data_IF_629224482360
#
_entry.id   IF_629224482360
#
_cell.length_a   1.000
_cell.length_b   1.000
_cell.length_c   1.000
_cell.angle_alpha   90.00
_cell.angle_beta   90.00
_cell.angle_gamma   90.00
#
_symmetry.space_group_name_H-M   'P 1'
#
loop_
_entity.id
_entity.type
_entity.pdbx_description
1 polymer ?
#
# COMPACT_ATOMS: atom_id res chain seq x y z
N UNK A 1 27.61 -20.84 -15.04
CA UNK A 1 27.12 -21.75 -14.41
C UNK A 1 26.19 -20.86 -13.37
N UNK A 2 24.67 -20.42 -13.20
CA UNK A 2 24.08 -19.29 -12.31
C UNK A 2 22.91 -20.31 -11.65
N UNK A 3 23.44 -20.51 -10.28
CA UNK A 3 22.15 -20.48 -9.38
C UNK A 3 20.62 -20.63 -9.36
N UNK A 4 19.95 -21.55 -10.12
CA UNK A 4 18.55 -21.67 -10.86
C UNK A 4 18.22 -21.75 -9.38
N UNK A 5 17.98 -21.22 -8.25
CA UNK A 5 17.12 -21.42 -6.92
C UNK A 5 16.42 -20.14 -6.55
N UNK A 6 16.42 -19.05 -7.17
CA UNK A 6 16.01 -17.86 -6.81
C UNK A 6 14.33 -17.80 -6.79
N UNK A 7 13.42 -18.86 -6.83
CA UNK A 7 12.36 -18.53 -7.10
C UNK A 7 11.50 -19.63 -6.73
N UNK A 8 11.97 -20.20 -5.47
CA UNK A 8 10.90 -21.14 -4.49
C UNK A 8 9.42 -19.94 -3.85
N UNK A 9 9.47 -19.43 -3.53
CA UNK A 9 9.02 -18.22 -3.14
C UNK A 9 8.00 -17.12 -3.65
N UNK A 10 7.02 -16.87 -4.07
CA UNK A 10 6.09 -15.64 -4.60
C UNK A 10 6.62 -14.37 -4.07
N UNK A 11 7.20 -13.63 -5.32
CA UNK A 11 7.19 -11.99 -5.13
C UNK A 11 5.99 -11.43 -5.14
N UNK A 12 5.39 -11.18 -3.40
CA UNK A 12 3.91 -10.62 -3.85
C UNK A 12 4.29 -8.67 -3.60
N UNK A 13 5.95 -8.62 -3.48
CA UNK A 13 5.88 -6.78 -3.60
C UNK A 13 6.60 -6.65 -5.03
N UNK A 14 6.61 -5.42 -5.23
CA UNK A 14 6.47 -4.76 -6.43
C UNK A 14 7.87 -3.26 -6.59
N UNK A 15 8.27 -3.76 -7.77
CA UNK A 15 9.92 -2.98 -7.77
C UNK A 15 10.03 -1.27 -7.62
N UNK A 16 11.21 -0.69 -7.16
CA UNK A 16 11.07 0.40 -6.70
C UNK A 16 11.16 1.08 -7.94
N UNK A 17 11.26 1.21 -9.05
CA UNK A 17 11.00 1.73 -10.51
C UNK A 17 9.33 2.02 -10.66
N UNK A 18 8.84 0.77 -10.28
CA UNK A 18 7.18 0.92 -10.64
C UNK A 18 6.45 1.58 -9.68
N UNK A 19 7.36 1.84 -8.24
CA UNK A 19 7.15 2.87 -7.26
C UNK A 19 7.48 4.12 -7.65
N UNK A 20 8.14 4.18 -8.26
CA UNK A 20 8.94 5.60 -8.42
C UNK A 20 7.85 6.18 -9.68
N UNK A 21 7.71 5.25 -10.95
CA UNK A 21 6.08 6.01 -11.89
C UNK A 21 4.84 6.23 -11.37
N UNK A 22 4.30 5.50 -10.09
CA UNK A 22 3.61 6.00 -9.45
C UNK A 22 3.74 7.14 -8.53
N UNK A 23 4.56 7.22 -7.95
CA UNK A 23 5.13 8.72 -6.75
C UNK A 23 5.06 9.99 -7.85
N UNK A 24 5.76 9.63 -9.35
CA UNK A 24 6.04 10.95 -10.36
C UNK A 24 4.27 11.35 -11.09
N UNK A 25 3.50 10.43 -11.29
CA UNK A 25 2.09 10.45 -11.71
C UNK A 25 1.56 11.19 -10.62
N UNK A 26 1.84 11.02 -9.41
CA UNK A 26 1.49 12.18 -8.51
C UNK A 26 1.83 13.31 -8.05
N UNK A 27 3.27 13.55 -8.63
CA UNK A 27 3.78 14.71 -8.66
C UNK A 27 4.35 14.61 -7.00
N UNK A 28 4.51 13.00 -6.08
CA UNK A 28 5.42 13.42 -5.20
C UNK A 28 6.15 12.63 -5.40
N UNK A 29 6.95 12.28 -3.85
CA UNK A 29 7.71 11.54 -3.33
C UNK A 29 7.28 11.27 -2.08
N UNK A 30 7.63 9.64 -2.01
CA UNK A 30 7.25 8.72 -0.87
C UNK A 30 8.26 8.56 -0.10
N UNK A 31 7.87 8.88 1.24
CA UNK A 31 8.83 8.14 2.12
C UNK A 31 9.38 6.80 2.04
N UNK A 32 10.87 6.40 2.69
CA UNK A 32 11.56 5.29 2.12
C UNK A 32 10.80 4.48 3.25
N UNK A 33 10.19 4.03 3.95
CA UNK A 33 9.35 3.44 5.09
C UNK A 33 7.90 3.13 4.24
N UNK A 34 7.57 4.24 3.61
CA UNK A 34 6.16 3.53 2.69
C UNK A 34 6.49 2.72 1.46
N UNK A 35 7.46 3.41 1.26
CA UNK A 35 8.27 2.46 -0.23
C UNK A 35 8.66 1.00 -0.29
N UNK A 36 9.29 0.65 1.31
CA UNK A 36 9.33 -0.30 1.35
C UNK A 36 8.31 -1.25 2.31
N UNK A 37 7.29 -0.93 2.06
CA UNK A 37 6.04 -1.81 2.82
C UNK A 37 5.80 -2.25 1.25
N UNK A 38 5.75 -1.66 0.51
CA UNK A 38 5.15 -2.26 -0.87
C UNK A 38 6.66 -3.36 -1.80
N UNK A 39 7.38 -2.62 -1.66
CA UNK A 39 8.72 -3.92 -1.82
C UNK A 39 8.35 -5.20 -1.33
N UNK A 40 7.91 -5.54 -0.48
CA UNK A 40 7.45 -6.40 0.32
C UNK A 40 6.12 -7.14 -0.24
N UNK A 41 5.15 -6.40 -0.10
CA UNK A 41 3.55 -6.77 -0.25
C UNK A 41 3.33 -5.88 -1.10
N UNK A 42 3.04 -5.80 -2.23
CA UNK A 42 2.34 -4.68 -3.11
C UNK A 42 0.26 -4.83 -3.10
N UNK A 43 0.28 -4.62 -1.82
CA UNK A 43 -1.30 -4.52 -1.50
C UNK A 43 -1.42 -5.71 -0.37
N UNK A 44 -2.05 -5.14 1.14
CA UNK A 44 -2.27 -5.75 2.30
C UNK A 44 -3.55 -5.65 2.90
N UNK A 45 -4.47 -6.40 3.39
CA UNK A 45 -5.38 -6.31 4.29
C UNK A 45 -5.02 -6.11 6.09
N UNK A 46 -5.11 -4.47 5.97
CA UNK A 46 -5.20 -4.08 7.26
C UNK A 46 -6.17 -4.34 8.73
N UNK A 47 -5.92 -4.64 10.24
CA UNK A 47 -7.37 -5.00 11.37
C UNK A 47 -8.28 -4.03 10.76
N UNK A 48 -9.76 -4.00 10.80
CA UNK A 48 -10.42 -3.58 10.36
C UNK A 48 -10.97 -3.13 9.17
N UNK A 49 -10.86 -4.04 8.54
CA UNK A 49 -11.58 -3.54 6.71
C UNK A 49 -10.45 -3.06 6.15
N UNK A 50 -9.26 -2.39 6.55
CA UNK A 50 -8.57 -1.67 5.70
C UNK A 50 -7.88 -2.30 4.09
N UNK A 51 -7.73 -1.82 3.12
CA UNK A 51 -7.24 -2.26 2.09
C UNK A 51 -6.41 -1.19 1.76
N UNK A 52 -5.12 -1.66 1.86
CA UNK A 52 -3.28 -0.95 1.56
C UNK A 52 -3.41 -0.87 0.32
N UNK A 53 -3.67 0.29 -0.06
CA UNK A 53 -3.91 0.50 -1.71
C UNK A 53 -2.34 0.05 -2.42
N UNK A 54 -2.51 -1.27 -2.97
CA UNK A 54 -1.59 -1.55 -4.09
C UNK A 54 -0.70 -0.33 -4.85
N UNK A 55 0.26 -0.39 -5.54
CA UNK A 55 1.01 0.10 -6.77
C UNK A 55 0.69 -0.69 -7.83
N UNK A 56 0.02 0.00 -9.03
CA UNK A 56 -0.52 -0.70 -10.12
C UNK A 56 0.88 -1.59 -10.95
N UNK A 57 0.15 -2.59 -10.70
CA UNK A 57 1.29 -3.70 -11.48
C UNK A 57 -0.11 -4.83 -12.72
N UNK A 58 0.72 -4.37 -13.78
CA UNK A 58 0.25 -4.79 -14.87
C UNK A 58 0.49 -6.15 -15.09
N UNK A 59 1.50 -6.92 -14.52
CA UNK A 59 1.34 -8.38 -14.50
C UNK A 59 0.10 -8.43 -13.74
N UNK A 60 -0.97 -8.25 -12.79
CA UNK A 60 -1.81 -8.50 -12.11
C UNK A 60 -2.86 -7.38 -12.06
N UNK A 61 -3.27 -6.70 -12.88
CA UNK A 61 -4.09 -5.60 -13.10
C UNK A 61 -5.54 -5.55 -12.40
N UNK A 62 -6.29 -7.10 -12.71
CA UNK A 62 -7.60 -7.25 -11.47
C UNK A 62 -7.22 -6.61 -10.26
N UNK A 63 -5.91 -7.05 -10.01
CA UNK A 63 -5.95 -7.21 -8.02
C UNK A 63 -5.52 -5.82 -7.83
N UNK A 64 -4.92 -5.30 -8.70
CA UNK A 64 -4.14 -3.88 -8.07
C UNK A 64 -4.94 -2.52 -8.80
N UNK A 65 -5.92 -3.01 -9.34
CA UNK A 65 -7.03 -1.82 -9.64
C UNK A 65 -7.16 -0.78 -9.27
N UNK A 66 -7.38 -0.65 -7.83
CA UNK A 66 -7.70 0.33 -6.73
C UNK A 66 -6.28 0.87 -6.20
N UNK A 67 -5.66 0.94 -7.23
CA UNK A 67 -4.15 1.59 -7.03
C UNK A 67 -3.64 3.11 -6.27
N UNK A 68 -2.63 3.06 -5.78
CA UNK A 68 -2.55 4.28 -4.80
C UNK A 68 -2.81 5.57 -5.83
N UNK A 69 -2.31 5.48 -7.35
CA UNK A 69 -2.41 6.66 -8.07
C UNK A 69 -3.88 6.85 -8.43
N UNK A 70 -4.82 6.04 -8.50
CA UNK A 70 -6.05 6.14 -8.81
C UNK A 70 -6.99 6.72 -8.05
N UNK A 71 -7.04 6.26 -6.69
CA UNK A 71 -7.52 6.30 -5.88
C UNK A 71 -7.26 7.88 -4.88
N UNK A 72 -6.14 8.95 -5.32
CA UNK A 72 -5.59 10.22 -5.01
C UNK A 72 -5.95 10.75 -6.82
N UNK A 73 -6.07 9.97 -7.36
CA UNK A 73 -6.53 11.35 -8.35
C UNK A 73 -7.88 10.95 -9.20
N UNK A 74 -8.46 10.17 -10.13
CA UNK A 74 -9.76 9.71 -10.53
C UNK A 74 -10.63 9.69 -9.83
N UNK A 75 -10.00 8.42 -8.22
CA UNK A 75 -11.24 7.99 -7.21
C UNK A 75 -11.00 8.82 -6.42
N UNK A 76 -10.13 10.39 -6.38
CA UNK A 76 -10.01 11.15 -5.03
C UNK A 76 -11.56 11.43 -4.54
N UNK A 77 -12.12 11.77 -3.69
CA UNK A 77 -13.12 12.33 -2.78
C UNK A 77 -12.53 13.77 -3.19
N UNK A 78 -13.96 14.61 -3.84
CA UNK A 78 -13.66 15.76 -4.99
C UNK A 78 -13.53 16.86 -3.40
N UNK A 79 -13.58 16.60 -2.12
CA UNK A 79 -13.81 17.26 -1.34
C UNK A 79 -12.77 17.18 -0.12
N UNK A 80 -11.73 16.04 -0.68
CA UNK A 80 -10.34 15.85 0.65
C UNK A 80 -9.68 16.81 0.39
N UNK A 81 -9.51 17.62 1.09
CA UNK A 81 -7.74 18.08 1.15
C UNK A 81 -6.71 17.72 0.25
N UNK A 82 -6.68 18.34 -0.33
CA UNK A 82 -5.01 17.95 -1.63
C UNK A 82 -4.04 17.77 -0.57
N UNK A 83 -4.23 18.26 0.53
CA UNK A 83 -2.76 17.99 1.47
C UNK A 83 -2.53 16.57 2.16
N UNK A 84 -3.42 15.56 1.85
CA UNK A 84 -3.87 14.45 1.90
C UNK A 84 -3.52 13.32 0.61
N UNK A 85 -2.50 12.39 1.33
CA UNK A 85 -2.88 11.44 -0.10
C UNK A 85 -3.67 9.91 0.78
N UNK A 86 -4.57 9.57 0.50
CA UNK A 86 -4.73 8.12 0.90
C UNK A 86 -3.92 7.28 0.53
N UNK A 87 -3.85 6.11 1.59
CA UNK A 87 -3.04 4.81 1.18
C UNK A 87 -3.92 3.95 1.67
N UNK A 88 -5.15 3.53 1.92
CA UNK A 88 -5.91 2.68 2.46
C UNK A 88 -7.54 3.59 2.46
N UNK A 89 -8.52 2.47 1.96
CA UNK A 89 -9.86 2.80 2.09
C UNK A 89 -10.40 1.70 3.26
N UNK A 90 -11.50 1.64 3.97
CA UNK A 90 -12.27 0.78 3.83
C UNK A 90 -13.81 0.45 2.87
N UNK A 91 -14.53 -0.23 3.90
CA UNK A 91 -16.05 -0.38 2.62
C UNK A 91 -17.27 0.61 3.36
N UNK A 92 -16.36 1.33 4.18
CA UNK A 92 -17.50 3.06 4.71
C UNK A 92 -17.07 3.94 3.99
N UNK A 93 -16.09 4.30 2.98
CA UNK A 93 -15.54 5.42 2.23
C UNK A 93 -14.53 6.05 2.85
N UNK A 94 -14.45 5.57 4.30
CA UNK A 94 -12.97 5.98 4.84
C UNK A 94 -11.64 5.81 4.46
N UNK A 95 -10.85 6.43 4.77
CA UNK A 95 -9.61 6.46 4.31
C UNK A 95 -8.51 6.63 4.95
N UNK A 96 -7.38 5.57 5.30
CA UNK A 96 -5.99 6.45 5.72
C UNK A 96 -5.50 7.20 5.10
N UNK A 97 -4.83 8.25 5.94
CA UNK A 97 -4.19 9.20 4.79
C UNK A 97 -3.06 9.84 5.53
N UNK A 98 -2.23 10.07 4.65
CA UNK A 98 -0.44 10.67 5.32
C UNK A 98 -0.72 12.01 4.68
N UNK A 99 -0.56 13.05 5.30
CA UNK A 99 -0.44 14.48 4.99
C UNK A 99 0.77 14.65 3.98
N UNK A 100 0.92 15.27 2.92
CA UNK A 100 1.96 16.15 2.18
C UNK A 100 2.70 16.95 2.66
N UNK A 101 3.68 17.67 2.70
CA UNK A 101 4.21 19.10 2.54
C UNK A 101 5.41 18.70 1.54
N UNK A 102 4.29 20.00 0.70
CA UNK A 102 4.77 20.42 -0.49
C UNK A 102 4.86 18.72 -1.43
N UNK A 103 6.11 18.11 -1.78
CA UNK A 103 5.75 16.96 -2.45
C UNK A 103 6.13 15.43 -1.91
N UNK A 104 6.02 16.07 -0.66
CA UNK A 104 6.59 14.95 0.15
C UNK A 104 5.86 14.70 1.13
N UNK A 105 6.05 13.40 0.99
CA UNK A 105 4.38 12.52 2.25
C UNK A 105 5.35 12.78 3.85
N UNK A 106 4.52 12.93 4.55
CA UNK A 106 4.85 12.95 5.94
C UNK A 106 4.79 11.15 6.63
N UNK A 107 4.94 10.65 7.57
CA UNK A 107 4.63 9.35 8.07
C UNK A 107 3.59 8.91 9.15
N UNK A 108 3.05 9.93 9.93
CA UNK A 108 2.08 9.76 10.61
C UNK A 108 0.70 9.58 9.68
N UNK A 109 -0.23 8.50 10.03
CA UNK A 109 -1.46 8.19 9.86
C UNK A 109 -2.61 8.93 10.27
N UNK A 110 -3.29 9.57 9.64
CA UNK A 110 -4.81 9.54 10.05
C UNK A 110 -6.22 9.17 9.65
N UNK A 111 -6.64 8.59 9.82
CA UNK A 111 -8.24 8.43 9.58
C UNK A 111 -9.02 9.21 9.28
N UNK A 112 -9.42 9.53 7.98
CA UNK A 112 -10.23 10.57 7.25
C UNK A 112 -11.80 10.01 7.56
N UNK A 113 -12.68 11.00 8.02
CA UNK A 113 -13.97 10.65 7.72
C UNK A 113 -14.50 11.34 6.84
N UNK A 114 -15.14 10.22 5.90
CA UNK A 114 -15.72 11.16 4.61
C UNK A 114 -16.72 11.70 4.58
N UNK A 115 -17.64 11.18 5.51
CA UNK A 115 -19.19 11.59 5.91
C UNK A 115 -18.66 13.51 6.77
N UNK A 116 -17.56 13.89 7.59
CA UNK A 116 -17.36 14.85 8.78
C UNK A 116 -16.31 15.45 7.64
N UNK A 117 -15.37 15.27 7.01
CA UNK A 117 -14.15 15.55 6.58
C UNK A 117 -13.40 15.65 7.96
N UNK A 118 -13.44 14.92 8.73
CA UNK A 118 -12.49 15.25 9.90
C UNK A 118 -11.03 14.50 9.92
N UNK A 119 -10.38 14.43 10.33
CA UNK A 119 -9.32 13.91 10.37
C UNK A 119 -8.69 13.22 12.02
N UNK A 120 -8.56 12.16 12.07
CA UNK A 120 -7.98 11.65 13.62
C UNK A 120 -6.87 11.35 13.42
N UNK A 121 -6.02 11.04 14.25
CA UNK A 121 -4.42 9.72 14.67
C UNK A 121 -5.10 8.63 14.37
N UNK A 122 -4.61 7.67 13.79
CA UNK A 122 -4.69 6.27 13.42
C UNK A 122 -3.72 5.74 14.70
N UNK A 123 -4.02 4.81 15.55
CA UNK A 123 -3.66 4.46 16.47
C UNK A 123 -2.41 3.36 16.64
N UNK A 124 -1.95 2.81 15.06
CA UNK A 124 -0.86 2.15 14.23
C UNK A 124 -0.14 2.95 13.31
N UNK A 125 1.20 2.75 12.83
CA UNK A 125 2.14 3.49 11.99
C UNK A 125 2.61 2.74 11.11
N UNK A 126 3.44 3.78 9.97
CA UNK A 126 3.61 2.87 8.71
C UNK A 126 4.79 1.61 9.25
N UNK A 127 5.49 1.30 10.29
CA UNK A 127 6.24 0.17 10.98
C UNK A 127 5.23 -1.12 11.39
N UNK A 128 4.03 -0.96 11.78
CA UNK A 128 2.77 -1.83 12.03
C UNK A 128 2.69 -2.59 10.74
N UNK A 129 2.19 -1.50 9.48
CA UNK A 129 1.42 -1.85 8.22
C UNK A 129 3.42 -2.69 7.45
N UNK A 130 4.22 -2.05 8.02
CA UNK A 130 5.30 -2.91 7.47
C UNK A 130 5.42 -4.55 7.79
N UNK A 131 5.07 -5.00 9.08
CA UNK A 131 5.10 -5.67 9.96
C UNK A 131 3.58 -6.83 9.34
N UNK A 132 3.04 -6.22 9.09
CA UNK A 132 1.85 -6.75 8.15
C UNK A 132 1.65 -7.59 6.75
N UNK A 133 3.04 -6.70 6.64
CA UNK A 133 3.61 -6.99 5.48
C UNK A 133 4.51 -8.50 5.20
N UNK A 134 5.23 -8.71 6.23
CA UNK A 134 6.47 -9.50 6.08
C UNK A 134 5.68 -10.84 6.39
N UNK A 135 4.35 -10.51 7.62
CA UNK A 135 3.66 -11.64 8.29
C UNK A 135 2.67 -12.27 6.90
N UNK A 136 2.37 -11.28 5.96
CA UNK A 136 1.93 -12.00 4.80
C UNK A 136 2.69 -12.74 4.25
N UNK A 137 3.60 -12.24 3.68
CA UNK A 137 4.84 -13.02 3.03
C UNK A 137 4.89 -14.44 3.60
N UNK A 138 5.16 -14.45 4.68
CA UNK A 138 5.84 -15.47 5.84
C UNK A 138 4.64 -16.64 5.61
N UNK A 139 3.19 -16.04 5.95
CA UNK A 139 2.22 -16.84 5.89
C UNK A 139 1.69 -17.30 4.55
N UNK A 140 2.08 -16.91 3.64
CA UNK A 140 1.93 -17.46 1.98
C UNK A 140 2.87 -18.48 1.70
N UNK A 141 4.70 -18.28 2.00
CA UNK A 141 5.51 -19.38 2.11
C UNK A 141 5.27 -20.53 3.01
N UNK A 142 4.58 -20.53 4.24
CA UNK A 142 3.86 -21.54 4.93
C UNK A 142 2.75 -22.58 4.45
N UNK A 143 2.27 -21.64 3.72
CA UNK A 143 0.97 -22.33 2.71
C UNK A 143 1.46 -23.54 1.72
N UNK A 144 2.67 -22.50 0.78
CA UNK A 144 3.26 -23.30 -0.28
C UNK A 144 3.55 -24.61 0.48
N UNK A 145 4.75 -24.32 1.16
CA UNK A 145 5.62 -25.50 2.03
C UNK A 145 4.78 -26.74 1.83
N UNK A 146 3.31 -26.38 2.97
CA UNK A 146 2.60 -27.14 3.31
C UNK A 146 2.13 -27.96 2.04
N UNK A 147 1.09 -27.68 1.21
CA UNK A 147 0.52 -27.80 -0.26
C UNK A 147 1.90 -28.86 -1.28
N UNK A 148 3.19 -28.38 -0.67
CA UNK A 148 4.16 -29.55 -1.57
C UNK A 148 4.62 -30.63 -1.03
N UNK A 149 4.28 -30.70 0.39
CA UNK A 149 4.83 -31.72 1.25
C UNK A 149 3.29 -32.68 1.25
N UNK A 150 2.17 -32.65 0.50
CA UNK A 150 1.46 -33.26 0.48
C UNK A 150 1.61 -34.40 -1.18
#
# INVERSE_FOLDING_TARGET
MENTNSQLYPNLGISIEQIGVAADAMGIKFQEQLTSIWQISNGIELPGGWLFYPVFDKSNPRKTSNHIVYENTKGRWPYMSDEFISIAGNDTGNQLVIKKSGSTTDTEIFVWNHETNKIKKWSKNLNYIKEQAIKRVEKVNTQIKRGLSK
#
